data_IF_459161516851
#
_entry.id   IF_459161516851
#
_cell.length_a   1.000
_cell.length_b   1.000
_cell.length_c   1.000
_cell.angle_alpha   90.00
_cell.angle_beta   90.00
_cell.angle_gamma   90.00
#
_symmetry.space_group_name_H-M   'P 1'
#
loop_
_entity.id
_entity.type
_entity.pdbx_description
1 polymer ?
#
# COMPACT_ATOMS: atom_id res chain seq x y z
N UNK A 1 -48.34 -1.87 43.13
CA UNK A 1 -47.13 -2.37 44.16
C UNK A 1 -46.53 -3.59 43.19
N UNK A 2 -44.82 -3.09 43.09
CA UNK A 2 -43.80 -3.76 42.75
C UNK A 2 -43.36 -4.36 41.35
N UNK A 3 -42.92 -4.09 40.75
CA UNK A 3 -42.61 -4.37 39.33
C UNK A 3 -41.03 -5.03 39.64
N UNK A 4 -41.38 -5.92 38.86
CA UNK A 4 -39.72 -6.97 38.85
C UNK A 4 -39.05 -6.66 38.72
N UNK A 5 -38.08 -6.39 38.67
CA UNK A 5 -36.42 -5.88 38.30
C UNK A 5 -35.85 -7.01 37.85
N UNK A 6 -36.44 -7.45 36.59
CA UNK A 6 -34.68 -8.23 36.24
C UNK A 6 -33.25 -7.52 35.99
N UNK A 7 -32.59 -8.18 36.80
CA UNK A 7 -30.98 -7.70 36.42
C UNK A 7 -30.92 -8.31 35.22
N UNK A 8 -30.83 -8.06 34.22
CA UNK A 8 -29.79 -8.54 32.65
C UNK A 8 -28.67 -8.24 32.88
N UNK A 9 -27.81 -9.45 33.55
CA UNK A 9 -26.31 -9.52 33.82
C UNK A 9 -25.84 -9.09 32.21
N UNK A 10 -24.93 -8.19 31.90
CA UNK A 10 -24.30 -7.93 31.21
C UNK A 10 -23.02 -9.04 31.08
N UNK A 11 -23.02 -9.88 30.25
CA UNK A 11 -22.53 -11.14 29.75
C UNK A 11 -20.77 -10.61 29.95
N UNK A 12 -19.94 -10.72 30.58
CA UNK A 12 -18.68 -10.20 30.21
C UNK A 12 -18.01 -11.31 29.06
N UNK A 13 -17.72 -10.65 27.94
CA UNK A 13 -16.88 -11.38 27.21
C UNK A 13 -15.78 -11.73 27.75
N UNK A 14 -15.13 -12.88 27.61
CA UNK A 14 -14.09 -13.81 28.22
C UNK A 14 -12.48 -12.71 28.09
N UNK A 15 -12.68 -12.25 27.66
CA UNK A 15 -11.70 -11.04 27.39
C UNK A 15 -10.65 -9.95 28.05
N UNK A 16 -11.29 -10.56 29.65
CA UNK A 16 -10.57 -9.21 30.67
C UNK A 16 -9.02 -8.45 30.80
N UNK A 17 -8.26 -9.17 30.01
CA UNK A 17 -7.26 -8.56 29.63
C UNK A 17 -6.92 -7.56 28.12
N UNK A 18 -6.69 -6.47 27.75
CA UNK A 18 -6.78 -5.96 26.39
C UNK A 18 -5.95 -6.70 25.66
N UNK A 19 -6.58 -7.43 24.72
CA UNK A 19 -5.36 -8.11 23.95
C UNK A 19 -5.22 -7.11 23.15
N UNK A 20 -3.74 -6.74 22.95
CA UNK A 20 -3.07 -6.33 21.92
C UNK A 20 -1.91 -7.36 21.28
N UNK A 21 -2.26 -6.90 19.76
CA UNK A 21 -1.32 -7.71 18.89
C UNK A 21 -0.36 -6.45 17.76
N UNK A 22 0.90 -6.79 17.78
CA UNK A 22 1.23 -5.74 16.72
C UNK A 22 1.59 -6.42 15.94
N UNK A 23 1.32 -5.95 14.25
CA UNK A 23 2.01 -7.12 13.12
C UNK A 23 3.12 -6.22 13.10
N UNK A 24 3.77 -7.66 11.90
CA UNK A 24 5.38 -6.62 11.73
C UNK A 24 5.52 -7.16 10.12
N UNK A 25 6.27 -6.30 9.02
CA UNK A 25 6.78 -6.88 7.89
C UNK A 25 5.90 -7.22 7.52
N UNK A 26 5.69 -8.68 6.67
CA UNK A 26 4.99 -9.38 5.43
C UNK A 26 3.68 -9.09 5.89
N UNK A 27 3.00 -9.76 7.51
CA UNK A 27 1.81 -9.70 7.90
C UNK A 27 1.16 -8.25 7.87
N UNK A 28 2.25 -7.09 8.48
CA UNK A 28 1.51 -6.33 8.64
C UNK A 28 1.33 -5.18 6.97
N UNK A 29 1.96 -5.99 5.86
CA UNK A 29 1.93 -5.66 4.45
C UNK A 29 0.53 -6.31 3.89
N UNK A 30 0.43 -7.29 3.98
CA UNK A 30 -1.26 -8.45 3.79
C UNK A 30 -2.10 -7.09 4.30
N UNK A 31 -2.10 -6.95 5.47
CA UNK A 31 -3.39 -5.67 5.91
C UNK A 31 -3.23 -4.65 5.13
N UNK A 32 -1.80 -4.13 5.00
CA UNK A 32 -2.19 -2.96 4.44
C UNK A 32 -2.79 -2.75 2.75
N UNK A 33 -2.43 -4.24 2.20
CA UNK A 33 -2.50 -3.96 0.89
C UNK A 33 -4.07 -4.52 1.07
N UNK A 34 -4.68 -4.55 1.94
CA UNK A 34 -6.47 -5.06 1.58
C UNK A 34 -7.03 -3.68 2.54
N UNK A 35 -6.37 -2.73 2.76
CA UNK A 35 -6.95 -1.87 3.66
C UNK A 35 -7.41 -0.53 2.90
N UNK A 36 -8.85 -0.04 2.97
CA UNK A 36 -9.36 0.64 2.01
C UNK A 36 -9.24 2.25 1.70
N UNK A 37 -8.40 2.42 3.20
CA UNK A 37 -7.91 3.79 3.51
C UNK A 37 -7.25 3.64 4.98
N UNK A 38 -6.27 4.49 4.75
CA UNK A 38 -5.23 5.15 5.67
C UNK A 38 -6.14 5.52 7.53
N UNK A 39 -6.10 4.30 7.95
CA UNK A 39 -6.36 4.74 10.01
C UNK A 39 -6.24 6.37 10.23
N UNK A 40 -7.13 6.95 10.79
CA UNK A 40 -7.12 8.33 10.94
C UNK A 40 -5.92 8.70 12.03
N UNK A 41 -5.77 10.05 12.18
CA UNK A 41 -4.40 10.10 13.20
C UNK A 41 -4.57 10.03 14.07
N UNK A 42 -5.97 9.96 14.87
CA UNK A 42 -6.20 9.62 16.63
C UNK A 42 -5.65 8.26 16.95
N UNK A 43 -5.72 7.10 15.86
CA UNK A 43 -4.84 6.23 16.08
C UNK A 43 -3.74 5.59 15.66
N UNK A 44 -2.86 6.36 15.29
CA UNK A 44 -1.40 6.87 15.43
C UNK A 44 -0.83 6.40 17.32
N UNK A 45 -0.33 5.42 17.55
CA UNK A 45 0.72 4.95 18.96
C UNK A 45 1.97 4.94 18.36
N UNK A 46 2.62 6.07 19.88
CA UNK A 46 3.80 6.06 20.21
C UNK A 46 4.19 4.06 19.94
N UNK A 47 5.67 3.90 20.34
CA UNK A 47 6.13 2.74 20.73
C UNK A 47 5.94 2.53 21.94
N UNK A 48 6.18 2.72 23.16
CA UNK A 48 5.60 2.54 24.17
C UNK A 48 4.22 1.93 24.29
N UNK A 49 3.47 1.56 23.12
CA UNK A 49 2.19 0.88 23.28
C UNK A 49 2.63 -0.79 23.32
N UNK A 50 3.85 -0.79 22.91
CA UNK A 50 4.11 -2.31 22.72
C UNK A 50 4.33 -3.06 24.02
N UNK A 51 4.39 -2.19 24.77
CA UNK A 51 5.14 -2.52 26.75
C UNK A 51 4.46 -3.64 26.89
N UNK A 52 4.70 -4.35 27.46
CA UNK A 52 4.08 -5.41 28.13
C UNK A 52 2.78 -6.70 27.20
N UNK A 53 3.04 -6.14 25.83
CA UNK A 53 2.52 -6.66 24.41
C UNK A 53 3.11 -8.47 24.33
N UNK A 54 2.33 -9.33 24.88
CA UNK A 54 2.58 -10.83 24.84
C UNK A 54 1.98 -11.59 23.82
N UNK A 55 1.65 -11.29 22.60
CA UNK A 55 0.37 -12.58 21.77
C UNK A 55 0.54 -13.84 22.46
N UNK A 56 -0.60 -14.56 22.64
CA UNK A 56 -0.90 -15.52 22.98
C UNK A 56 -1.87 -16.00 22.56
N UNK A 57 -1.98 -17.86 22.27
CA UNK A 57 -3.09 -18.25 21.35
C UNK A 57 -4.66 -18.16 21.39
N UNK A 58 -4.91 -17.18 21.99
CA UNK A 58 -6.14 -16.71 22.55
C UNK A 58 -6.24 -15.18 21.43
N UNK A 59 -5.07 -14.45 21.68
CA UNK A 59 -4.68 -13.53 20.54
C UNK A 59 -4.54 -13.73 18.82
N UNK A 60 -3.67 -14.56 19.02
CA UNK A 60 -3.63 -15.35 17.72
C UNK A 60 -4.96 -15.89 16.92
N UNK A 61 -6.06 -16.60 17.93
CA UNK A 61 -7.15 -16.72 16.97
C UNK A 61 -7.80 -16.16 16.84
N UNK A 62 -7.65 -14.77 17.98
CA UNK A 62 -9.01 -13.42 17.42
C UNK A 62 -8.17 -12.60 16.13
N UNK A 63 -6.70 -12.92 16.11
CA UNK A 63 -6.17 -12.23 14.58
C UNK A 63 -6.72 -12.83 13.43
N UNK A 64 -6.52 -14.11 13.45
CA UNK A 64 -6.92 -14.82 12.32
C UNK A 64 -8.78 -14.89 12.25
N UNK A 65 -9.41 -14.85 13.04
CA UNK A 65 -10.97 -14.31 13.04
C UNK A 65 -10.89 -12.94 12.08
N UNK A 66 -10.27 -11.99 12.76
CA UNK A 66 -10.33 -10.84 12.44
C UNK A 66 -9.68 -10.32 10.93
N UNK A 67 -8.77 -11.02 10.26
CA UNK A 67 -7.71 -10.35 9.54
C UNK A 67 -7.40 -11.99 8.80
N UNK A 68 -8.76 -12.37 8.01
CA UNK A 68 -8.42 -13.44 7.48
C UNK A 68 -7.32 -13.37 6.27
N UNK A 69 -7.16 -12.52 5.86
CA UNK A 69 -6.57 -11.93 4.78
C UNK A 69 -5.00 -12.18 5.11
N UNK A 70 -4.18 -12.17 6.72
CA UNK A 70 -3.09 -11.89 6.59
C UNK A 70 -2.47 -14.16 6.67
N UNK A 71 -1.46 -14.38 5.85
CA UNK A 71 -1.28 -15.51 5.59
C UNK A 71 -0.43 -15.68 7.04
N UNK A 72 -0.20 -17.27 7.14
CA UNK A 72 0.59 -17.73 8.22
C UNK A 72 2.13 -18.02 7.67
N UNK A 73 3.02 -18.25 8.65
CA UNK A 73 3.27 -17.79 10.10
C UNK A 73 2.38 -16.32 10.21
N UNK A 74 2.27 -15.62 11.32
CA UNK A 74 1.56 -14.49 11.69
C UNK A 74 3.27 -13.88 12.61
N UNK A 75 3.21 -12.94 11.52
CA UNK A 75 5.15 -11.84 12.10
C UNK A 75 4.15 -10.50 13.03
N UNK A 76 4.72 -10.61 14.27
CA UNK A 76 4.15 -10.06 15.04
C UNK A 76 5.45 -9.39 15.74
N UNK A 77 4.89 -8.02 15.83
CA UNK A 77 6.58 -6.91 16.92
C UNK A 77 6.12 -7.58 18.16
N UNK A 78 7.05 -7.42 19.26
CA UNK A 78 7.28 -8.19 20.34
C UNK A 78 8.17 -7.25 21.28
N UNK A 79 7.92 -6.73 22.31
CA UNK A 79 8.67 -5.77 23.10
C UNK A 79 9.95 -6.37 23.74
N UNK A 80 9.55 -7.93 23.89
CA UNK A 80 10.90 -8.21 24.75
C UNK A 80 10.52 -10.05 24.30
N UNK A 81 11.73 -10.82 24.82
CA UNK A 81 12.26 -11.94 23.84
C UNK A 81 11.01 -13.06 24.52
N UNK A 82 10.44 -13.63 23.30
CA UNK A 82 9.35 -14.34 23.63
C UNK A 82 10.04 -15.95 24.52
N UNK A 83 9.96 -16.89 25.49
CA UNK A 83 10.40 -17.88 25.86
C UNK A 83 9.67 -18.88 25.51
N UNK A 84 8.23 -19.10 25.64
CA UNK A 84 7.46 -20.09 24.62
C UNK A 84 6.38 -19.05 23.70
N UNK A 85 5.90 -19.12 22.46
CA UNK A 85 5.62 -18.68 21.17
C UNK A 85 4.53 -19.53 20.78
N UNK A 86 3.51 -19.28 20.48
CA UNK A 86 2.51 -19.93 19.80
C UNK A 86 2.84 -20.32 18.39
N UNK A 87 2.11 -21.78 18.19
CA UNK A 87 2.76 -22.23 16.78
C UNK A 87 2.34 -21.28 15.60
N UNK A 88 2.71 -21.15 14.59
CA UNK A 88 2.23 -20.41 13.68
C UNK A 88 2.74 -19.27 13.75
N UNK A 89 3.38 -18.37 15.07
CA UNK A 89 3.41 -17.34 14.77
C UNK A 89 5.17 -16.65 14.76
N UNK A 90 5.85 -15.79 14.17
CA UNK A 90 7.04 -15.26 13.99
C UNK A 90 7.23 -14.05 14.89
N UNK A 91 7.79 -14.11 15.69
CA UNK A 91 7.73 -12.97 16.96
C UNK A 91 9.05 -12.41 16.53
N UNK A 92 9.16 -11.09 16.12
CA UNK A 92 10.17 -10.11 15.98
C UNK A 92 10.32 -9.24 17.02
N UNK A 93 11.85 -8.90 17.29
CA UNK A 93 11.70 -8.41 18.67
C UNK A 93 12.21 -6.77 18.22
N UNK A 94 11.23 -5.26 18.48
CA UNK A 94 11.70 -4.37 18.82
C UNK A 94 12.46 -3.76 19.85
N UNK A 95 13.99 -3.51 19.15
CA UNK A 95 15.15 -3.08 19.73
C UNK A 95 15.27 -1.75 19.86
N UNK A 96 14.75 -1.38 18.10
CA UNK A 96 16.00 0.31 18.01
C UNK A 96 14.37 1.37 18.48
N UNK A 97 14.65 2.32 18.89
CA UNK A 97 13.72 3.57 19.96
C UNK A 97 13.40 4.24 18.46
N UNK A 98 12.15 3.84 18.08
CA UNK A 98 11.27 4.46 16.81
C UNK A 98 11.36 6.34 17.02
N UNK A 99 11.41 6.75 16.65
CA UNK A 99 10.87 8.38 16.69
C UNK A 99 9.03 8.60 16.26
N UNK A 100 8.46 9.02 17.08
CA UNK A 100 7.42 9.43 16.71
C UNK A 100 6.09 8.57 16.83
N UNK A 101 5.23 8.46 16.12
CA UNK A 101 3.64 7.01 16.37
C UNK A 101 4.45 6.05 15.37
N UNK A 102 5.00 5.14 15.70
CA UNK A 102 5.06 4.19 14.13
C UNK A 102 4.12 3.29 14.14
N UNK A 103 3.07 3.06 15.04
CA UNK A 103 2.27 2.19 14.82
C UNK A 103 0.27 3.00 14.74
N UNK A 104 0.08 2.16 14.20
CA UNK A 104 -1.28 1.95 13.75
C UNK A 104 -2.72 1.40 14.39
N UNK A 105 -3.55 2.09 15.32
CA UNK A 105 -4.74 0.88 15.32
C UNK A 105 -5.53 0.22 14.54
N UNK A 106 -5.46 -0.57 14.08
CA UNK A 106 -6.37 -0.74 12.74
C UNK A 106 -7.70 -1.44 13.09
N UNK A 107 -7.60 -2.28 13.91
CA UNK A 107 -8.61 -3.35 14.85
C UNK A 107 -9.08 -2.90 16.27
N UNK A 108 -9.43 -3.78 16.93
CA UNK A 108 -9.92 -3.60 18.18
C UNK A 108 -8.79 -4.61 18.56
N UNK A 109 -7.80 -3.83 19.65
CA UNK A 109 -6.55 -4.50 19.93
C UNK A 109 -5.76 -4.51 18.80
N UNK A 110 -5.69 -5.09 17.18
CA UNK A 110 -4.90 -4.87 16.61
C UNK A 110 -4.12 -4.41 16.14
N UNK A 111 -2.45 -3.59 16.08
CA UNK A 111 -1.83 -2.35 15.65
C UNK A 111 -1.17 -3.26 14.48
N UNK A 112 -1.09 -2.22 13.29
CA UNK A 112 0.06 -2.30 12.56
C UNK A 112 1.29 -1.42 12.71
N UNK A 113 2.55 -1.42 11.87
CA UNK A 113 3.50 -0.65 11.49
C UNK A 113 3.01 0.65 10.72
N UNK A 114 2.70 1.43 10.84
CA UNK A 114 2.75 2.53 9.85
C UNK A 114 2.94 2.19 8.12
N UNK A 115 2.59 2.53 7.30
CA UNK A 115 2.70 2.07 5.92
C UNK A 115 4.59 2.14 5.70
N UNK A 116 5.01 3.52 6.20
CA UNK A 116 6.29 3.88 6.01
C UNK A 116 7.71 2.54 6.96
N UNK A 117 6.87 2.35 8.00
CA UNK A 117 7.41 1.56 9.26
C UNK A 117 7.52 -0.06 7.90
N UNK A 118 6.25 -0.49 7.96
CA UNK A 118 5.81 -1.42 7.62
C UNK A 118 7.24 -1.69 5.94
N UNK A 119 7.54 -0.94 5.18
CA UNK A 119 7.84 -0.53 4.31
C UNK A 119 9.36 -1.37 4.45
N UNK A 120 9.46 -0.42 5.55
CA UNK A 120 11.21 -0.53 5.97
C UNK A 120 11.56 -1.89 6.45
N UNK A 121 10.36 -2.74 7.13
CA UNK A 121 10.08 -3.63 8.23
C UNK A 121 10.33 -5.00 6.44
N UNK A 122 9.87 -4.92 5.68
CA UNK A 122 10.14 -6.21 4.57
C UNK A 122 11.21 -6.03 3.49
N UNK A 123 11.56 -4.59 3.82
CA UNK A 123 12.68 -4.46 3.17
C UNK A 123 14.12 -5.16 3.26
N UNK A 124 14.09 -5.99 4.29
CA UNK A 124 15.09 -6.58 5.31
C UNK A 124 14.60 -7.98 4.58
N UNK A 125 13.60 -8.90 3.48
CA UNK A 125 13.68 -9.80 4.07
C UNK A 125 13.08 -9.87 2.14
N UNK A 126 13.00 -9.01 1.41
CA UNK A 126 12.62 -8.91 -0.06
C UNK A 126 14.01 -8.20 -0.49
N UNK A 127 13.73 -8.81 -1.83
CA UNK A 127 14.55 -8.53 -2.95
C UNK A 127 14.52 -7.09 -3.93
N UNK A 128 14.71 -6.56 -4.23
CA UNK A 128 14.84 -5.15 -4.64
C UNK A 128 13.87 -4.99 -5.73
N UNK A 129 13.28 -5.99 -6.14
CA UNK A 129 12.37 -5.79 -7.47
C UNK A 129 10.59 -5.95 -6.76
N UNK A 130 10.79 -7.41 -6.01
CA UNK A 130 10.05 -7.30 -4.59
C UNK A 130 9.54 -6.01 -4.00
N UNK A 131 10.31 -5.73 -3.35
CA UNK A 131 10.69 -4.05 -3.00
C UNK A 131 9.84 -2.72 -3.23
N UNK A 132 10.58 -3.04 -4.82
CA UNK A 132 10.45 -1.99 -5.70
C UNK A 132 8.42 -1.58 -6.10
N UNK A 133 7.80 -3.47 -6.08
CA UNK A 133 6.63 -3.61 -6.42
C UNK A 133 6.08 -3.28 -4.90
N UNK A 134 5.87 -3.65 -4.02
CA UNK A 134 5.58 -3.15 -2.52
C UNK A 134 5.70 -1.79 -2.40
N UNK A 135 6.72 -1.12 -2.74
CA UNK A 135 6.77 0.10 -2.33
C UNK A 135 5.95 0.71 -3.01
N UNK A 136 6.02 0.69 -4.64
CA UNK A 136 4.75 1.29 -5.60
C UNK A 136 3.09 0.68 -4.86
N UNK A 137 2.92 -0.26 -4.75
CA UNK A 137 1.44 -0.87 -4.45
C UNK A 137 1.05 0.11 -2.89
N UNK A 138 2.02 0.58 -2.46
CA UNK A 138 2.17 1.40 -0.95
C UNK A 138 2.10 2.71 -1.31
N UNK A 139 2.41 3.32 -2.30
CA UNK A 139 2.25 4.75 -3.00
C UNK A 139 0.87 4.62 -3.94
N UNK A 140 0.58 3.57 -3.89
CA UNK A 140 -0.35 3.46 -5.03
C UNK A 140 -1.78 3.72 -4.72
N UNK A 141 -2.79 3.96 -5.52
CA UNK A 141 -4.18 4.83 -5.68
C UNK A 141 -5.33 3.57 -5.44
N UNK A 142 -4.65 2.07 -5.07
CA UNK A 142 -5.57 1.00 -5.60
C UNK A 142 -5.19 -0.11 -4.13
N UNK A 143 -6.34 -0.78 -3.30
CA UNK A 143 -6.44 -1.89 -2.63
C UNK A 143 -7.00 -3.27 -3.28
N UNK A 144 -6.10 -4.83 -2.75
CA UNK A 144 -6.74 -5.65 -2.83
C UNK A 144 -8.50 -5.54 -2.11
N UNK A 145 -9.53 -5.67 -3.46
CA UNK A 145 -10.68 -6.05 -2.74
C UNK A 145 -11.23 -7.24 -3.52
N UNK A 146 -11.10 -8.48 -3.08
CA UNK A 146 -11.99 -9.57 -3.52
C UNK A 146 -13.23 -9.43 -3.78
N UNK A 147 -13.93 -8.47 -3.08
CA UNK A 147 -15.44 -8.76 -3.45
C UNK A 147 -15.74 -7.52 -5.12
N UNK A 148 -14.37 -7.07 -5.39
CA UNK A 148 -14.80 -6.13 -6.77
C UNK A 148 -14.24 -7.10 -7.83
N UNK A 149 -14.98 -6.58 -8.97
CA UNK A 149 -14.95 -7.80 -10.07
C UNK A 149 -13.90 -7.86 -10.74
N UNK A 150 -12.86 -7.53 -10.62
CA UNK A 150 -11.46 -6.91 -10.76
C UNK A 150 -10.16 -7.09 -9.44
N UNK A 151 -11.06 -7.81 -9.02
CA UNK A 151 -10.27 -7.48 -7.14
C UNK A 151 -9.58 -6.59 -6.59
N UNK A 152 -9.69 -5.28 -7.51
CA UNK A 152 -8.92 -4.00 -6.86
C UNK A 152 -9.95 -3.11 -6.57
N UNK A 153 -10.43 -2.61 -5.62
CA UNK A 153 -10.87 -0.96 -4.81
C UNK A 153 -9.89 -0.04 -5.17
N UNK A 154 -10.28 1.00 -5.04
CA UNK A 154 -9.90 2.90 -4.79
C UNK A 154 -9.68 3.06 -4.05
N UNK A 155 -8.36 3.76 -3.67
CA UNK A 155 -7.78 4.64 -2.31
C UNK A 155 -7.34 5.52 -2.51
N UNK A 156 -7.14 6.64 -1.78
CA UNK A 156 -6.08 7.51 -1.30
C UNK A 156 -4.81 6.94 -0.97
N UNK A 157 -3.42 7.11 -1.96
CA UNK A 157 -2.32 6.66 -1.22
C UNK A 157 -1.66 6.30 0.09
N UNK A 158 -1.54 4.95 0.59
CA UNK A 158 -1.15 4.92 2.23
C UNK A 158 -0.16 6.41 2.81
N UNK A 159 1.22 6.39 1.34
CA UNK A 159 2.09 6.88 1.55
C UNK A 159 2.63 7.55 0.60
N UNK A 160 3.80 8.21 0.68
CA UNK A 160 4.27 8.71 -1.10
C UNK A 160 6.10 7.99 -0.61
N UNK A 161 6.66 7.74 -1.61
CA UNK A 161 7.78 7.38 -1.97
C UNK A 161 8.79 9.13 -0.85
N UNK A 162 8.42 10.15 -0.66
CA UNK A 162 8.77 11.46 0.17
C UNK A 162 8.78 11.31 1.45
N UNK A 163 7.62 10.60 1.87
CA UNK A 163 7.61 10.30 3.56
C UNK A 163 8.32 9.06 3.73
N UNK A 164 8.15 7.96 2.94
CA UNK A 164 8.82 6.80 3.48
C UNK A 164 10.45 7.32 3.51
N UNK A 165 10.72 8.30 2.52
CA UNK A 165 12.51 8.71 2.41
C UNK A 165 12.61 9.43 3.92
N UNK A 166 11.82 10.39 4.18
CA UNK A 166 11.42 10.86 5.75
C UNK A 166 11.72 10.32 6.95
N UNK A 167 11.00 9.16 6.96
CA UNK A 167 10.70 7.96 7.80
C UNK A 167 11.65 7.56 7.67
N UNK A 168 12.49 7.04 6.98
CA UNK A 168 14.18 6.62 7.38
C UNK A 168 15.16 7.37 7.56
N UNK A 169 14.69 8.78 7.22
CA UNK A 169 16.23 9.77 7.82
C UNK A 169 15.65 10.00 9.02
N UNK A 170 14.72 10.37 9.37
CA UNK A 170 14.45 10.17 11.48
C UNK A 170 14.85 8.75 11.76
N UNK A 171 14.81 7.55 11.68
CA UNK A 171 15.30 6.75 11.87
C UNK A 171 16.17 5.53 10.69
N UNK A 172 17.87 7.04 10.95
CA UNK A 172 18.86 5.64 10.16
C UNK A 172 19.25 4.69 10.33
N UNK A 173 19.04 4.03 11.73
CA UNK A 173 19.90 2.76 12.13
C UNK A 173 18.74 1.73 12.50
N UNK A 174 17.71 2.18 11.81
CA UNK A 174 16.19 0.55 11.68
C UNK A 174 16.42 -0.67 11.12
N UNK A 175 16.69 -1.46 11.30
CA UNK A 175 16.92 -2.70 10.53
C UNK A 175 15.98 -2.66 9.21
N UNK A 176 16.51 -2.91 8.20
CA UNK A 176 15.92 -2.45 6.56
C UNK A 176 15.97 -1.45 6.19
N UNK A 177 16.66 -0.06 7.00
CA UNK A 177 16.52 1.02 6.31
C UNK A 177 17.51 1.08 5.31
N UNK A 178 18.74 0.63 4.67
CA UNK A 178 19.30 0.73 4.13
C UNK A 178 19.03 -0.10 2.44
N UNK A 179 18.50 -0.87 2.67
CA UNK A 179 17.79 -1.38 1.67
C UNK A 179 16.87 -0.55 1.00
N UNK A 180 15.40 -0.27 2.04
CA UNK A 180 14.55 0.25 1.58
C UNK A 180 15.17 1.76 1.11
N UNK A 181 16.02 2.49 1.42
CA UNK A 181 16.44 3.82 1.20
C UNK A 181 16.96 3.66 -1.08
N UNK A 182 17.70 2.25 -1.02
CA UNK A 182 18.13 2.28 -2.23
C UNK A 182 17.14 1.77 -3.06
N UNK A 183 15.94 1.84 -2.90
CA UNK A 183 14.41 1.80 -3.38
C UNK A 183 13.87 2.29 -4.11
N UNK A 184 13.87 3.96 -2.66
CA UNK A 184 13.18 4.73 -3.03
C UNK A 184 13.50 5.84 -4.41
N UNK A 185 14.30 5.24 -5.19
CA UNK A 185 14.66 6.18 -6.38
C UNK A 185 14.52 5.27 -7.76
N UNK A 186 13.92 4.14 -7.32
CA UNK A 186 13.34 3.14 -8.47
C UNK A 186 11.65 3.30 -8.35
N UNK A 187 11.13 3.43 -7.19
CA UNK A 187 9.86 4.11 -7.08
C UNK A 187 8.95 4.90 -7.99
N UNK A 188 7.58 5.19 -7.88
CA UNK A 188 6.76 6.20 -8.22
C UNK A 188 5.74 6.19 -7.09
N UNK A 189 5.01 7.23 -7.17
CA UNK A 189 3.47 7.19 -6.62
C UNK A 189 2.36 7.20 -7.46
N UNK A 190 1.48 6.66 -7.10
CA UNK A 190 0.32 7.27 -7.96
C UNK A 190 -0.05 6.17 -8.31
N UNK A 191 -0.12 4.92 -8.55
CA UNK A 191 0.21 3.82 -9.70
C UNK A 191 -1.87 3.72 -9.17
N UNK A 192 -2.09 2.98 -10.25
CA UNK A 192 -3.30 2.80 -9.97
C UNK A 192 -4.33 1.26 -10.50
N UNK A 193 -2.66 0.46 -10.74
CA UNK A 193 -3.22 -0.69 -10.52
C UNK A 193 -1.41 -1.69 -10.73
N UNK A 194 -1.89 -3.11 -10.37
CA UNK A 194 -0.51 -4.19 -10.52
C UNK A 194 0.14 -3.59 -11.77
N UNK A 195 -0.61 -4.09 -12.84
CA UNK A 195 -0.25 -3.76 -14.26
C UNK A 195 0.59 -2.23 -14.35
N UNK A 196 -0.20 -1.62 -13.74
CA UNK A 196 0.59 0.54 -14.16
C UNK A 196 2.15 0.43 -13.05
N UNK A 197 1.67 0.06 -11.58
CA UNK A 197 3.49 -0.83 -11.05
C UNK A 197 4.35 -1.24 -11.95
N UNK A 198 3.82 -2.54 -12.95
CA UNK A 198 4.84 -3.38 -13.29
C UNK A 198 5.16 -2.26 -14.97
N UNK A 199 4.20 -1.73 -15.35
CA UNK A 199 4.49 -0.72 -16.60
C UNK A 199 5.80 0.04 -16.31
N UNK A 200 5.36 0.46 -15.18
CA UNK A 200 6.50 2.16 -14.42
C UNK A 200 7.89 1.14 -13.91
N UNK A 201 8.00 0.20 -13.49
CA UNK A 201 9.10 -0.89 -12.99
C UNK A 201 9.54 -0.94 -14.55
N UNK A 202 8.98 -1.66 -15.30
CA UNK A 202 9.71 -1.95 -17.02
C UNK A 202 10.22 -1.13 -17.57
N UNK A 203 9.60 0.25 -17.92
CA UNK A 203 9.71 1.67 -18.42
C UNK A 203 11.18 2.17 -17.32
N UNK A 204 10.60 1.75 -16.37
CA UNK A 204 11.85 3.27 -15.05
C UNK A 204 12.83 2.59 -15.05
N UNK A 205 13.02 1.34 -14.49
CA UNK A 205 14.07 0.29 -14.00
C UNK A 205 15.31 0.69 -15.14
N UNK A 206 16.73 0.82 -14.14
CA UNK A 206 18.15 0.84 -14.79
C UNK A 206 17.96 -0.58 -15.74
N UNK A 207 18.67 -0.72 -16.63
CA UNK A 207 19.28 -1.70 -17.55
C UNK A 207 19.73 -2.75 -16.50
N UNK A 208 20.66 -2.64 -15.56
CA UNK A 208 21.41 -3.64 -14.90
C UNK A 208 19.96 -4.28 -13.71
N UNK A 209 19.08 -3.86 -13.50
CA UNK A 209 17.30 -4.32 -12.85
C UNK A 209 16.24 -4.95 -14.37
N UNK A 210 16.57 -4.82 -15.63
CA UNK A 210 16.15 -5.22 -16.63
C UNK A 210 15.50 -4.35 -16.96
N UNK A 211 15.12 -2.77 -16.78
CA UNK A 211 14.33 -1.62 -16.88
C UNK A 211 14.86 -1.63 -18.32
N UNK A 212 14.38 -0.34 -19.08
CA UNK A 212 13.84 0.62 -20.34
C UNK A 212 14.82 1.75 -19.68
N UNK A 213 15.09 2.12 -18.64
CA UNK A 213 16.17 3.21 -18.11
C UNK A 213 15.54 4.33 -18.43
N UNK A 214 14.22 4.55 -18.93
CA UNK A 214 13.61 5.71 -18.75
C UNK A 214 13.43 6.92 -17.99
N UNK A 215 14.26 7.92 -18.11
CA UNK A 215 13.92 8.72 -17.16
C UNK A 215 12.52 9.70 -16.93
N UNK A 216 12.45 10.15 -15.22
CA UNK A 216 11.01 10.80 -15.55
C UNK A 216 9.87 9.60 -15.61
N UNK A 217 9.67 8.70 -15.12
CA UNK A 217 8.34 7.91 -15.43
C UNK A 217 7.88 8.06 -14.04
N UNK A 218 6.47 8.59 -14.53
CA UNK A 218 5.47 9.11 -13.49
C UNK A 218 4.16 8.71 -13.81
N UNK A 219 3.86 7.91 -12.74
CA UNK A 219 2.21 7.13 -13.19
C UNK A 219 1.06 8.30 -12.37
N UNK A 220 0.05 7.87 -13.14
CA UNK A 220 -1.07 8.81 -13.15
C UNK A 220 -0.71 10.47 -12.89
N UNK A 221 0.08 10.85 -13.30
CA UNK A 221 0.83 12.68 -12.94
C UNK A 221 -0.61 13.42 -13.74
N UNK A 222 -0.86 14.30 -13.15
CA UNK A 222 -2.00 15.55 -13.70
C UNK A 222 -0.83 15.96 -14.33
N UNK A 223 -1.71 16.39 -15.65
CA UNK A 223 -0.87 17.45 -16.73
C UNK A 223 -1.89 18.40 -16.75
N UNK A 224 -1.59 19.67 -17.03
CA UNK A 224 -2.47 20.76 -17.58
C UNK A 224 -2.60 20.53 -19.40
N UNK A 225 -3.54 20.47 -19.55
CA UNK A 225 -3.64 20.52 -21.25
C UNK A 225 -3.27 21.90 -21.25
N UNK A 226 -2.87 22.00 -22.65
CA UNK A 226 -3.29 22.89 -23.87
C UNK A 226 -4.90 23.73 -24.02
N UNK A 227 -4.65 25.03 -24.95
CA UNK A 227 -6.25 25.55 -24.95
C UNK A 227 -6.90 24.58 -26.09
N UNK A 228 -6.30 23.42 -26.98
CA UNK A 228 -6.22 23.26 -28.10
C UNK A 228 -6.59 21.48 -27.18
N UNK A 229 -6.24 20.85 -26.82
CA UNK A 229 -6.21 19.56 -26.02
C UNK A 229 -7.34 19.76 -25.08
N UNK A 230 -7.53 20.89 -24.11
CA UNK A 230 -8.48 21.24 -23.58
C UNK A 230 -10.00 20.94 -24.17
N UNK A 231 -10.23 21.78 -25.67
CA UNK A 231 -10.88 21.84 -26.22
C UNK A 231 -11.50 20.44 -26.61
N UNK A 232 -10.31 19.65 -26.90
CA UNK A 232 -10.61 18.00 -27.79
C UNK A 232 -11.09 17.47 -26.55
N UNK A 233 -10.71 17.19 -25.08
CA UNK A 233 -10.95 16.21 -24.64
C UNK A 233 -12.08 17.19 -23.17
N UNK A 234 -12.35 18.05 -23.18
CA UNK A 234 -13.80 18.82 -22.48
C UNK A 234 -12.91 18.96 -20.87
N UNK A 235 -11.70 18.80 -20.63
CA UNK A 235 -10.91 18.59 -19.29
C UNK A 235 -9.96 19.68 -19.17
N UNK A 236 -10.51 20.18 -17.76
CA UNK A 236 -8.99 21.04 -17.31
C UNK A 236 -7.19 20.02 -16.91
N UNK A 237 -7.57 18.86 -16.84
CA UNK A 237 -6.71 17.93 -16.50
C UNK A 237 -6.99 16.69 -17.37
N UNK A 238 -5.46 16.24 -17.62
CA UNK A 238 -5.46 15.03 -18.42
C UNK A 238 -4.49 14.08 -17.37
N UNK A 239 -5.14 12.96 -17.28
CA UNK A 239 -4.14 11.59 -16.36
C UNK A 239 -3.81 10.88 -17.39
N UNK A 240 -2.57 10.74 -17.76
CA UNK A 240 -1.82 9.81 -18.40
C UNK A 240 -1.76 8.36 -17.10
N UNK A 241 -1.41 7.21 -17.97
CA UNK A 241 -1.61 6.56 -16.89
C UNK A 241 -0.04 6.17 -16.83
N UNK A 242 0.91 6.07 -17.43
CA UNK A 242 2.13 6.29 -17.28
C UNK A 242 3.09 7.40 -18.37
N UNK A 243 3.43 8.42 -17.63
CA UNK A 243 4.11 9.49 -18.17
C UNK A 243 5.06 9.52 -18.69
N UNK A 244 5.82 9.13 -19.86
CA UNK A 244 7.50 9.67 -20.02
C UNK A 244 8.18 11.54 -19.92
N UNK A 245 7.92 12.06 -19.10
CA UNK A 245 7.67 13.67 -19.73
C UNK A 245 8.91 14.01 -20.86
N UNK A 246 9.95 13.19 -20.80
CA UNK A 246 11.46 14.00 -21.14
C UNK A 246 11.09 13.32 -22.93
N UNK A 247 10.87 12.21 -23.13
CA UNK A 247 10.24 11.74 -24.34
C UNK A 247 8.52 12.12 -25.14
N UNK A 248 8.04 12.90 -24.31
CA UNK A 248 6.73 13.34 -24.48
C UNK A 248 5.66 12.08 -24.88
N UNK A 249 6.13 10.70 -24.20
CA UNK A 249 5.34 9.53 -24.11
C UNK A 249 4.29 9.26 -22.91
N UNK A 250 3.20 8.41 -23.33
CA UNK A 250 2.16 8.20 -22.31
C UNK A 250 1.99 6.83 -22.76
N UNK A 251 2.28 5.86 -21.58
CA UNK A 251 1.51 4.70 -21.86
C UNK A 251 0.24 4.46 -20.88
N UNK A 252 -0.52 4.09 -21.81
CA UNK A 252 -2.02 3.96 -21.21
C UNK A 252 -2.19 2.60 -21.26
N UNK A 253 -3.24 1.76 -20.01
CA UNK A 253 -2.83 0.17 -19.93
C UNK A 253 -4.66 0.02 -20.13
N UNK A 254 -4.90 -0.57 -21.04
CA UNK A 254 -6.39 -0.75 -20.94
C UNK A 254 -6.36 -2.38 -20.49
N UNK A 255 -6.83 -2.57 -19.02
CA UNK A 255 -8.23 -3.91 -19.03
C UNK A 255 -8.95 -3.92 -19.57
N UNK A 256 -9.54 -3.45 -20.49
CA UNK A 256 -11.39 -3.81 -20.88
C UNK A 256 -11.32 -3.94 -22.53
N UNK A 257 -10.68 -5.26 -22.31
CA UNK A 257 -10.82 -6.17 -24.17
C UNK A 257 -12.06 -6.43 -24.48
N UNK A 258 -12.98 -6.23 -23.46
CA UNK A 258 -14.59 -7.17 -23.85
C UNK A 258 -15.52 -6.12 -23.32
N UNK A 259 -15.41 -5.37 -22.45
CA UNK A 259 -16.87 -4.65 -21.67
C UNK A 259 -16.47 -2.88 -21.60
N UNK A 260 -16.12 -2.67 -22.40
CA UNK A 260 -15.65 -1.32 -22.62
C UNK A 260 -17.09 -0.12 -22.54
N UNK A 261 -17.73 0.61 -22.15
CA UNK A 261 -19.21 1.35 -22.73
C UNK A 261 -18.85 2.29 -23.49
N UNK A 262 -19.85 2.40 -24.67
CA UNK A 262 -19.45 3.70 -26.04
C UNK A 262 -18.77 4.66 -25.30
N UNK A 263 -19.45 5.05 -23.61
CA UNK A 263 -18.94 6.36 -23.04
C UNK A 263 -17.68 6.68 -22.62
N UNK A 264 -16.85 5.33 -22.32
CA UNK A 264 -15.43 5.03 -22.12
C UNK A 264 -15.05 5.05 -22.94
N UNK A 265 -15.31 4.29 -24.14
CA UNK A 265 -14.38 4.75 -25.37
C UNK A 265 -14.04 5.95 -26.67
N UNK A 266 -15.05 6.90 -26.09
CA UNK A 266 -15.00 7.43 -26.37
C UNK A 266 -14.29 8.73 -25.83
N UNK A 267 -14.53 8.99 -24.47
CA UNK A 267 -13.55 9.57 -23.37
C UNK A 267 -11.72 9.27 -23.55
N UNK A 268 -11.71 7.99 -23.80
CA UNK A 268 -10.73 7.67 -23.52
C UNK A 268 -9.70 7.71 -25.47
N UNK A 269 -10.65 7.92 -26.17
CA UNK A 269 -10.56 8.24 -27.54
C UNK A 269 -9.64 10.05 -27.59
N UNK A 270 -11.00 10.58 -26.64
CA UNK A 270 -11.08 11.90 -26.53
C UNK A 270 -9.51 12.42 -25.59
N UNK A 271 -9.55 11.39 -24.61
CA UNK A 271 -8.06 11.70 -23.66
C UNK A 271 -6.88 11.46 -24.65
N UNK A 272 -6.82 10.46 -25.33
CA UNK A 272 -5.55 10.45 -26.23
C UNK A 272 -5.51 11.39 -27.75
N UNK A 273 -6.40 11.91 -28.21
CA UNK A 273 -6.33 12.48 -29.40
C UNK A 273 -5.81 14.08 -28.71
N UNK A 274 -6.24 14.68 -27.02
CA UNK A 274 -5.49 15.49 -26.76
C UNK A 274 -4.29 15.80 -26.34
N UNK A 275 -3.82 14.51 -25.82
CA UNK A 275 -2.29 14.00 -25.39
C UNK A 275 -1.68 14.51 -26.60
N UNK A 276 -1.94 13.57 -27.60
CA UNK A 276 -1.55 13.88 -28.97
C UNK A 276 -1.25 14.84 -29.56
N UNK A 277 -2.70 16.01 -29.07
CA UNK A 277 -2.60 17.38 -29.46
C UNK A 277 -1.55 18.11 -29.10
N UNK A 278 -0.81 17.88 -27.61
CA UNK A 278 -0.15 18.18 -26.79
C UNK A 278 1.46 17.85 -27.12
N UNK A 279 1.38 17.12 -28.56
CA UNK A 279 2.80 16.56 -28.62
C UNK A 279 2.93 15.08 -27.79
N UNK A 280 2.29 14.87 -27.22
CA UNK A 280 2.45 13.44 -27.30
C UNK A 280 1.93 12.24 -27.32
N UNK A 281 3.35 11.12 -28.04
CA UNK A 281 2.73 9.61 -28.47
C UNK A 281 2.14 9.11 -27.17
N UNK A 282 0.87 8.53 -27.63
CA UNK A 282 0.38 7.99 -26.69
C UNK A 282 0.18 6.26 -27.07
N UNK A 283 0.89 4.95 -26.81
CA UNK A 283 0.69 3.80 -26.97
C UNK A 283 -0.43 3.06 -25.82
N UNK A 284 -0.94 2.60 -26.35
CA UNK A 284 -1.66 1.58 -25.60
C UNK A 284 -1.60 -0.04 -25.13
N UNK A 285 -1.10 -0.66 -24.08
CA UNK A 285 -0.65 -1.95 -23.41
C UNK A 285 -2.39 -2.47 -23.20
N UNK A 286 -2.08 -3.67 -23.66
CA UNK A 286 -3.25 -4.53 -23.21
C UNK A 286 -2.80 -5.79 -22.45
N UNK A 287 -3.45 -6.06 -21.24
CA UNK A 287 -3.04 -7.69 -20.65
C UNK A 287 -2.10 -8.80 -20.92
N UNK A 288 -2.84 -9.09 -22.37
CA UNK A 288 -2.10 -9.84 -23.17
C UNK A 288 -0.44 -9.52 -23.50
N UNK A 289 -0.39 -8.25 -23.44
CA UNK A 289 1.02 -7.65 -24.00
C UNK A 289 1.89 -7.75 -22.15
N UNK A 290 1.28 -7.82 -21.14
CA UNK A 290 2.53 -7.19 -20.33
C UNK A 290 2.25 -8.95 -19.20
N UNK A 291 1.95 -10.12 -19.92
CA UNK A 291 2.12 -11.94 -19.72
C UNK A 291 0.40 -12.47 -19.09
#
# INVERSE_FOLDING_TARGET
>A
MKAAAGHAGHRRTPYNTPMRIFLYGISALSWWLSAPATPGEGNRVGQNALRNCKPDAATIQYLAHCCPQIPRPYHVTVSARMKRCPDEVAPHRSQFKLVGRPFCRVASGIYAPCPELCFVQVANNLDLHELVKVGNALCGTFFIDPKARNGLGKRRPLTSVRRIGAFIERNPGILGAKPARRALGLMVDGAASPPEVFLAMALGLPYRFGGYQLPGIAANRRIKPSSKARAIAHRNTLVPDILCESSRLDIEYDSNTEHASAAQLTRDAQKRLALEADGYKVITVTARQIG
#
